data_IF_324761573026
#
_entry.id   IF_324761573026
#
_cell.length_a   1.000
_cell.length_b   1.000
_cell.length_c   1.000
_cell.angle_alpha   90.00
_cell.angle_beta   90.00
_cell.angle_gamma   90.00
#
_symmetry.space_group_name_H-M   'P 1'
#
loop_
_entity.id
_entity.type
_entity.pdbx_description
1 polymer ?
#
# COMPACT_ATOMS: atom_id res chain seq x y z
N UNK A 1 12.75 -5.03 12.41
CA UNK A 1 13.43 -3.82 11.36
C UNK A 1 14.02 -3.52 10.20
N UNK A 2 13.45 -2.38 9.62
CA UNK A 2 13.20 -1.83 8.57
C UNK A 2 13.96 -1.37 7.82
N UNK A 3 13.89 -1.80 6.69
CA UNK A 3 15.12 -1.26 5.47
C UNK A 3 14.01 -0.98 4.04
N UNK A 4 15.19 -0.26 3.27
CA UNK A 4 14.68 0.20 1.68
C UNK A 4 15.00 -0.84 1.05
N UNK A 5 14.28 -1.46 -0.05
CA UNK A 5 13.87 -2.62 -0.31
C UNK A 5 14.42 -2.21 -2.37
N UNK A 6 15.30 -3.41 -2.38
CA UNK A 6 15.75 -3.06 -4.55
C UNK A 6 14.84 -4.03 -5.31
N UNK A 7 15.58 -4.27 -5.99
CA UNK A 7 15.13 -4.92 -7.54
C UNK A 7 15.29 -6.27 -6.95
N UNK A 8 16.47 -7.09 -6.13
CA UNK A 8 16.21 -8.52 -5.40
C UNK A 8 15.03 -8.84 -4.50
N UNK A 9 14.25 -7.78 -4.40
CA UNK A 9 13.05 -8.16 -3.46
C UNK A 9 11.59 -8.12 -3.73
N UNK A 10 12.10 -8.30 -5.17
CA UNK A 10 10.41 -8.25 -5.91
C UNK A 10 9.82 -9.49 -5.90
N UNK A 11 10.73 -10.53 -5.45
CA UNK A 11 9.28 -11.82 -5.19
C UNK A 11 8.88 -11.85 -3.87
N UNK A 12 9.41 -10.96 -2.76
CA UNK A 12 8.87 -11.17 -1.66
C UNK A 12 8.28 -10.03 -1.67
N UNK A 13 8.14 -8.86 -2.31
CA UNK A 13 6.94 -7.85 -2.25
C UNK A 13 5.77 -8.08 -2.94
N UNK A 14 6.07 -8.80 -4.48
CA UNK A 14 4.84 -9.64 -5.01
C UNK A 14 3.82 -10.69 -4.10
N UNK A 15 4.93 -10.99 -3.27
CA UNK A 15 4.13 -12.37 -2.37
C UNK A 15 3.52 -11.55 -1.71
N UNK A 16 3.89 -10.59 -0.43
CA UNK A 16 3.34 -9.97 0.49
C UNK A 16 1.59 -9.47 -0.26
N UNK A 17 1.94 -8.29 -1.24
CA UNK A 17 1.44 -7.61 -1.93
C UNK A 17 0.17 -8.55 -1.94
N UNK A 18 0.24 -9.75 -2.83
CA UNK A 18 -0.82 -10.63 -2.92
C UNK A 18 -1.90 -11.51 -1.80
N UNK A 19 -1.41 -11.62 -0.96
CA UNK A 19 -1.63 -12.23 0.23
C UNK A 19 -1.97 -11.41 0.83
N UNK A 20 -1.60 -9.93 1.19
CA UNK A 20 -2.30 -9.17 1.85
C UNK A 20 -3.91 -8.48 0.71
N UNK A 21 -3.79 -8.47 -0.29
CA UNK A 21 -4.92 -7.80 -1.53
C UNK A 21 -6.00 -8.57 -1.33
N UNK A 22 -5.08 -10.26 -1.06
CA UNK A 22 -6.87 -10.82 -0.80
C UNK A 22 -7.11 -11.15 0.30
N UNK A 23 -6.66 -11.15 1.37
CA UNK A 23 -7.47 -11.34 2.52
C UNK A 23 -8.23 -9.98 2.41
N UNK A 24 -7.74 -8.58 2.24
CA UNK A 24 -8.36 -7.45 2.10
C UNK A 24 -9.41 -7.53 1.69
N UNK A 25 -9.81 -8.10 0.17
CA UNK A 25 -10.64 -7.99 -0.73
C UNK A 25 -10.61 -9.34 -1.77
N UNK A 26 -11.29 -10.22 -0.86
CA UNK A 26 -11.51 -11.37 -1.33
C UNK A 26 -12.31 -11.88 -2.18
N UNK A 27 -13.13 -11.09 -2.79
CA UNK A 27 -14.15 -11.12 -3.93
C UNK A 27 -13.14 -10.47 -5.12
N UNK A 28 -12.33 -10.12 -5.43
CA UNK A 28 -11.22 -9.86 -6.53
C UNK A 28 -9.76 -11.04 -6.59
N UNK A 29 -10.02 -11.94 -5.82
CA UNK A 29 -9.28 -13.27 -6.00
C UNK A 29 -9.42 -13.63 -7.14
N UNK A 30 -7.65 -13.66 -7.66
CA UNK A 30 -7.69 -14.64 -8.90
C UNK A 30 -7.73 -13.67 -10.53
N UNK A 31 -7.87 -12.06 -10.37
CA UNK A 31 -7.85 -11.35 -11.14
C UNK A 31 -6.04 -11.23 -11.98
N UNK A 32 -5.12 -11.70 -11.32
CA UNK A 32 -3.74 -11.31 -11.33
C UNK A 32 -3.38 -12.51 -11.00
N UNK A 33 -2.33 -13.61 -12.20
CA UNK A 33 -1.35 -14.15 -11.93
C UNK A 33 0.14 -13.89 -10.96
N UNK A 34 1.11 -14.51 -10.47
CA UNK A 34 2.16 -14.12 -9.51
C UNK A 34 2.95 -13.56 -10.47
N UNK A 35 3.17 -14.39 -11.86
CA UNK A 35 3.85 -13.87 -12.90
C UNK A 35 3.87 -12.40 -12.87
N UNK A 36 2.73 -12.02 -13.15
CA UNK A 36 2.04 -10.77 -13.42
C UNK A 36 1.94 -9.63 -12.52
N UNK A 37 1.95 -10.18 -11.01
CA UNK A 37 2.60 -9.47 -10.09
C UNK A 37 4.11 -9.00 -9.55
N UNK A 38 4.60 -10.27 -10.08
CA UNK A 38 6.27 -9.82 -9.75
C UNK A 38 6.41 -8.74 -10.70
N UNK A 39 6.43 -9.10 -12.15
CA UNK A 39 6.25 -8.21 -13.19
C UNK A 39 5.54 -6.28 -13.11
N UNK A 40 4.67 -6.15 -12.59
CA UNK A 40 4.09 -5.00 -12.09
C UNK A 40 4.97 -4.67 -10.79
N UNK A 41 5.85 -5.50 -9.90
CA UNK A 41 6.30 -4.91 -8.69
C UNK A 41 7.89 -4.77 -9.79
N UNK A 42 8.11 -5.33 -10.59
CA UNK A 42 9.75 -4.94 -10.90
C UNK A 42 9.94 -3.67 -12.03
N UNK A 43 8.73 -3.54 -12.81
CA UNK A 43 8.49 -2.84 -14.23
C UNK A 43 7.66 -1.63 -13.64
N UNK A 44 7.25 -1.18 -12.55
CA UNK A 44 6.28 -0.16 -11.75
C UNK A 44 6.37 0.41 -10.92
N UNK A 45 5.97 -0.45 -9.65
CA UNK A 45 6.79 -0.17 -8.43
C UNK A 45 7.95 0.20 -8.29
N UNK A 46 9.13 -0.74 -8.88
CA UNK A 46 10.74 -0.47 -8.09
C UNK A 46 11.53 0.37 -9.17
N UNK A 47 10.62 0.89 -9.94
CA UNK A 47 11.06 1.83 -11.21
C UNK A 47 10.61 2.82 -11.08
N UNK A 48 9.61 3.24 -10.19
CA UNK A 48 8.47 4.99 -9.99
C UNK A 48 9.15 5.00 -8.88
N UNK A 49 9.15 4.00 -7.60
CA UNK A 49 8.89 4.62 -6.62
C UNK A 49 10.36 3.97 -5.16
N UNK A 50 10.45 4.84 -4.03
CA UNK A 50 10.56 4.44 -3.05
C UNK A 50 10.35 3.13 -2.03
N UNK A 51 10.73 2.27 -1.84
CA UNK A 51 9.82 0.86 -1.58
C UNK A 51 10.72 0.77 -0.11
N UNK A 52 9.57 0.49 1.19
CA UNK A 52 10.65 0.12 2.51
C UNK A 52 9.67 -0.89 2.94
N UNK A 53 10.48 -1.85 3.26
CA UNK A 53 9.79 -2.71 3.98
C UNK A 53 10.48 -2.96 5.14
N UNK A 54 9.33 -3.75 6.08
CA UNK A 54 9.43 -3.91 7.58
C UNK A 54 9.55 -5.76 7.40
N UNK A 55 10.60 -6.46 8.27
CA UNK A 55 11.00 -7.65 8.09
C UNK A 55 10.72 -8.55 9.65
N UNK A 56 10.71 -9.11 10.28
CA UNK A 56 10.36 -10.22 11.04
C UNK A 56 11.43 -11.62 10.97
N UNK A 57 12.57 -10.89 11.46
CA UNK A 57 13.69 -12.13 10.89
C UNK A 57 13.55 -11.97 9.34
N UNK A 58 13.27 -12.59 8.47
CA UNK A 58 13.95 -12.77 7.28
C UNK A 58 12.31 -13.08 6.62
N UNK A 59 11.43 -12.49 7.13
CA UNK A 59 10.33 -12.53 6.60
C UNK A 59 10.10 -11.40 6.52
N UNK A 60 9.30 -10.47 5.46
CA UNK A 60 9.03 -9.44 4.85
C UNK A 60 7.49 -9.66 5.36
N UNK A 61 7.75 -8.70 6.33
CA UNK A 61 5.31 -8.60 6.92
C UNK A 61 5.33 -7.21 6.88
N UNK A 62 5.71 -6.47 5.91
CA UNK A 62 4.91 -5.19 5.38
C UNK A 62 5.86 -4.49 4.47
N UNK A 63 5.26 -3.70 3.65
CA UNK A 63 5.80 -2.74 2.94
C UNK A 63 4.99 -1.94 2.41
N UNK A 64 5.70 -0.31 2.44
CA UNK A 64 5.18 0.61 1.54
C UNK A 64 6.51 1.29 0.15
N UNK A 65 5.24 1.74 -1.17
CA UNK A 65 5.78 2.30 -1.85
C UNK A 65 5.26 3.71 -2.57
N UNK A 66 6.01 4.57 -2.34
CA UNK A 66 5.08 6.29 -3.01
C UNK A 66 6.37 6.91 -3.58
N UNK A 67 5.85 8.17 -3.94
CA UNK A 67 6.73 8.84 -4.96
C UNK A 67 6.27 10.59 -5.08
N UNK A 68 6.29 11.40 -4.90
CA UNK A 68 5.97 12.15 -5.16
C UNK A 68 4.69 12.85 -4.73
N UNK A 69 4.33 12.79 -3.19
CA UNK A 69 3.36 12.78 -2.65
C UNK A 69 2.32 11.65 -2.86
N UNK A 70 2.76 10.78 -3.31
CA UNK A 70 1.45 9.95 -4.17
C UNK A 70 2.13 8.43 -3.31
N UNK A 71 0.96 7.44 -2.23
CA UNK A 71 1.48 6.12 -1.45
C UNK A 71 1.19 5.50 -2.61
N UNK A 72 1.94 4.60 -3.68
CA UNK A 72 0.93 3.55 -4.23
C UNK A 72 0.51 2.43 -3.73
N UNK A 73 1.27 1.95 -2.61
CA UNK A 73 0.70 0.50 -2.15
C UNK A 73 1.59 0.57 -0.81
N UNK A 74 0.37 -0.03 0.43
CA UNK A 74 1.05 0.11 1.92
C UNK A 74 0.48 -0.98 1.50
N UNK A 75 1.15 -2.21 1.95
CA UNK A 75 0.31 -3.46 2.63
C UNK A 75 1.59 -4.37 3.95
N UNK A 76 0.32 -5.05 4.17
CA UNK A 76 0.93 -5.37 5.98
C UNK A 76 -0.03 -6.89 6.05
N UNK A 77 1.00 -7.91 6.36
CA UNK A 77 0.41 -9.29 6.70
C UNK A 77 -0.78 -9.41 7.22
N UNK A 78 -1.55 -9.95 7.24
CA UNK A 78 -2.56 -10.45 8.35
C UNK A 78 -2.01 -10.93 9.51
N UNK A 79 -1.31 -11.95 9.31
CA UNK A 79 -0.59 -12.45 11.01
C UNK A 79 -0.26 -11.13 11.56
N UNK A 80 0.78 -9.62 10.86
CA UNK A 80 1.52 -8.80 11.54
C UNK A 80 0.48 -7.96 11.83
N UNK A 81 -1.12 -7.88 11.45
CA UNK A 81 -1.98 -6.56 12.17
C UNK A 81 -1.91 -6.45 13.62
N UNK A 82 -2.11 -5.13 13.80
CA UNK A 82 -1.92 -4.75 15.16
C UNK A 82 -0.79 -4.83 15.77
N UNK A 83 -0.38 -4.88 15.24
CA UNK A 83 1.62 -4.47 15.91
C UNK A 83 2.16 -3.07 15.92
N UNK A 84 1.60 -2.11 14.54
CA UNK A 84 2.27 -1.10 14.18
C UNK A 84 2.70 -0.98 13.16
N UNK A 85 3.17 -2.22 12.85
CA UNK A 85 3.85 -2.17 11.03
C UNK A 85 3.20 -1.10 10.38
N UNK A 86 2.03 -1.21 9.65
CA UNK A 86 1.50 -0.14 8.92
C UNK A 86 1.48 1.36 9.45
N UNK A 87 1.70 1.66 10.55
CA UNK A 87 2.24 3.03 11.06
C UNK A 87 3.78 3.23 10.79
N UNK A 88 4.49 2.59 11.13
CA UNK A 88 5.51 2.42 11.44
C UNK A 88 6.10 3.28 9.49
N UNK A 89 5.57 2.29 8.88
CA UNK A 89 5.68 2.34 7.55
C UNK A 89 5.36 3.92 6.72
N UNK A 90 4.04 4.13 7.15
CA UNK A 90 3.65 5.42 6.47
C UNK A 90 3.85 6.82 7.30
N UNK A 91 4.67 6.16 8.60
CA UNK A 91 5.55 7.78 9.25
C UNK A 91 6.71 8.13 8.25
N UNK A 92 7.39 6.91 7.12
CA UNK A 92 8.73 7.04 6.64
C UNK A 92 8.09 8.12 5.43
N UNK A 93 6.70 7.61 4.93
CA UNK A 93 6.59 8.36 3.41
C UNK A 93 6.28 10.01 4.04
N UNK A 94 5.76 10.04 5.17
CA UNK A 94 5.12 11.04 6.67
C UNK A 94 6.20 11.88 6.50
N UNK A 95 7.51 11.26 6.72
CA UNK A 95 8.64 12.04 6.99
C UNK A 95 9.55 12.31 6.16
N UNK A 96 8.80 12.09 4.68
CA UNK A 96 9.82 12.19 3.32
C UNK A 96 8.57 13.58 2.38
N UNK A 97 7.33 13.42 2.96
CA UNK A 97 6.90 14.51 1.96
C UNK A 97 5.72 15.31 2.98
N UNK A 98 5.35 16.68 2.22
CA UNK A 98 4.73 17.43 3.26
C UNK A 98 3.40 17.07 2.44
N UNK A 99 3.05 16.58 1.74
CA UNK A 99 1.72 16.03 1.27
C UNK A 99 1.54 14.83 0.74
N UNK A 100 0.47 14.08 0.98
CA UNK A 100 0.73 12.30 0.36
C UNK A 100 -1.11 12.12 0.24
N UNK A 101 -1.21 11.45 -0.79
CA UNK A 101 -2.33 11.00 -1.31
C UNK A 101 -2.28 9.52 -1.81
N UNK A 102 -3.24 9.27 -1.93
CA UNK A 102 -3.75 7.48 -2.26
C UNK A 102 -4.87 7.52 -2.52
N UNK A 103 -5.02 6.17 -3.25
CA UNK A 103 -6.47 5.54 -3.89
C UNK A 103 -6.55 4.34 -2.23
N UNK A 104 -7.53 4.00 -2.55
CA UNK A 104 -8.04 2.70 -1.87
C UNK A 104 -9.72 2.38 -1.97
N UNK A 105 -9.94 0.77 -1.91
CA UNK A 105 -11.40 0.78 -2.07
C UNK A 105 -12.48 1.11 -1.24
N UNK A 106 -13.55 1.30 -1.53
CA UNK A 106 -14.66 1.71 -1.10
C UNK A 106 -15.23 0.57 -0.14
N UNK A 107 -14.54 -1.09 -0.29
CA UNK A 107 -15.22 -1.41 0.49
C UNK A 107 -13.90 -1.96 1.26
N UNK A 108 -12.87 -1.75 1.06
CA UNK A 108 -11.87 -2.00 2.10
C UNK A 108 -11.84 -0.82 3.89
N UNK A 109 -12.62 -1.15 3.95
CA UNK A 109 -12.67 -0.92 5.42
C UNK A 109 -12.12 -0.89 6.72
N UNK A 110 -11.04 -1.97 6.87
CA UNK A 110 -9.82 -1.49 7.27
C UNK A 110 -9.24 -0.02 7.19
N UNK A 111 -8.39 -0.89 5.83
CA UNK A 111 -7.73 0.34 4.94
C UNK A 111 -8.22 1.67 5.34
N UNK A 112 -9.38 1.71 5.15
CA UNK A 112 -10.23 3.46 5.44
C UNK A 112 -10.05 3.88 6.50
N UNK A 113 -10.77 2.89 7.82
CA UNK A 113 -10.39 3.04 8.65
C UNK A 113 -8.93 3.80 9.32
N UNK A 114 -8.01 2.70 8.85
CA UNK A 114 -6.67 2.94 9.27
C UNK A 114 -5.86 4.66 8.99
N UNK A 115 -6.44 5.09 7.43
CA UNK A 115 -5.97 6.28 7.14
C UNK A 115 -7.00 7.32 7.99
N UNK A 116 -7.69 7.27 8.06
CA UNK A 116 -9.03 8.24 8.51
C UNK A 116 -8.28 8.06 10.05
N UNK A 117 -8.10 7.55 11.09
CA UNK A 117 -7.39 7.68 11.97
C UNK A 117 -5.50 8.19 12.18
N UNK A 118 -4.99 8.01 11.06
CA UNK A 118 -4.09 9.14 10.82
C UNK A 118 -4.28 10.37 9.91
N UNK A 119 -5.08 11.14 10.27
CA UNK A 119 -5.34 12.31 9.71
C UNK A 119 -5.51 12.42 8.18
N UNK A 120 -6.02 11.43 7.27
CA UNK A 120 -6.21 11.55 5.90
C UNK A 120 -7.79 11.54 5.85
N UNK A 121 -7.99 12.80 4.90
CA UNK A 121 -9.30 12.86 4.58
C UNK A 121 -9.82 12.57 3.41
N UNK A 122 -10.93 12.20 3.34
CA UNK A 122 -11.61 11.65 2.06
C UNK A 122 -11.76 13.15 1.07
N UNK A 123 -11.31 13.21 0.33
CA UNK A 123 -11.39 14.10 -0.82
C UNK A 123 -12.40 13.41 -2.22
N UNK A 124 -12.50 12.24 -2.61
CA UNK A 124 -12.91 11.87 -4.03
C UNK A 124 -13.13 10.72 -3.79
N UNK A 125 -14.82 10.19 -4.36
CA UNK A 125 -15.08 9.06 -4.80
C UNK A 125 -15.42 8.47 -5.79
N UNK A 126 -15.05 7.22 -6.10
CA UNK A 126 -15.59 6.71 -7.90
C UNK A 126 -16.24 5.84 -8.08
N UNK A 127 -16.62 5.48 -8.99
CA UNK A 127 -17.57 4.15 -9.19
C UNK A 127 -16.72 2.79 -9.57
N UNK A 128 -15.40 3.23 -9.75
CA UNK A 128 -14.52 2.01 -10.25
C UNK A 128 -14.44 1.49 -11.82
N UNK A 129 -15.16 2.97 -12.61
CA UNK A 129 -15.51 2.18 -13.98
C UNK A 129 -13.77 2.55 -14.66
N UNK A 130 -12.99 3.19 -14.00
CA UNK A 130 -12.00 3.76 -14.56
C UNK A 130 -10.58 2.96 -13.97
N UNK A 131 -10.70 2.19 -12.48
CA UNK A 131 -10.20 1.27 -12.57
C UNK A 131 -9.79 0.10 -13.11
N UNK A 132 -8.82 -1.11 -13.17
CA UNK A 132 -8.15 -2.04 -13.35
C UNK A 132 -9.72 -2.88 -13.38
N UNK A 133 -9.46 -2.83 -11.53
CA UNK A 133 -10.25 -3.78 -10.83
C UNK A 133 -12.27 -3.84 -11.15
N UNK A 134 -12.09 -2.91 -11.39
CA UNK A 134 -13.79 -2.16 -11.78
C UNK A 134 -14.13 -2.23 -10.31
N UNK A 135 -13.75 -1.48 -9.49
CA UNK A 135 -14.05 -1.61 -7.94
C UNK A 135 -14.14 -0.28 -7.46
N UNK A 136 -15.21 0.35 -7.04
CA UNK A 136 -15.50 1.92 -6.60
C UNK A 136 -14.29 1.96 -5.11
N UNK A 137 -13.90 3.02 -5.23
CA UNK A 137 -12.95 3.82 -4.66
C UNK A 137 -12.99 4.97 -4.37
N UNK A 138 -12.02 5.36 -3.57
CA UNK A 138 -11.70 6.76 -2.55
C UNK A 138 -10.27 7.08 -2.88
N UNK A 139 -10.55 8.12 -2.69
CA UNK A 139 -9.25 8.89 -2.42
C UNK A 139 -8.93 9.64 -1.24
N UNK A 140 -7.88 9.80 -0.77
CA UNK A 140 -7.46 10.18 0.69
C UNK A 140 -6.06 11.20 0.16
N UNK A 141 -6.52 12.15 1.48
CA UNK A 141 -5.36 13.18 1.48
C UNK A 141 -4.67 13.58 2.67
N UNK A 142 -3.64 13.63 2.81
CA UNK A 142 -2.76 14.19 3.94
C UNK A 142 -1.85 15.43 4.15
N UNK A 143 -1.81 16.00 4.44
CA UNK A 143 -0.81 17.23 4.79
C UNK A 143 -0.46 17.36 6.00
N UNK A 144 0.97 18.04 6.35
CA UNK A 144 1.54 18.36 7.27
C UNK A 144 0.91 19.28 7.98
N UNK A 145 1.02 19.13 9.34
CA UNK A 145 0.39 20.24 10.34
C UNK A 145 -0.79 20.28 9.52
N UNK A 146 -2.04 19.88 9.10
CA UNK A 146 -3.23 19.64 8.76
C UNK A 146 -3.63 21.04 7.91
N UNK A 147 -2.43 21.50 6.90
CA UNK A 147 -1.97 22.26 6.46
C UNK A 147 -2.63 21.37 4.62
#
# INVERSE_FOLDING_TARGET
MIRELALTDTGAAARLHRIAFDHAMPWLVGLYTPDEDRWFYRKHIFAMCRVWGRFDGDELSGLIAFHDGWIEQLYVLPAAHGRGVGTELLDIAKGACERLELWTFQRNARARRFYEARGFTLVEKTDGTRNEEREPDVRYLWTRAGR
#
